data_IF_021689220189
#
_entry.id   IF_021689220189
#
_cell.length_a   1.000
_cell.length_b   1.000
_cell.length_c   1.000
_cell.angle_alpha   90.00
_cell.angle_beta   90.00
_cell.angle_gamma   90.00
#
_symmetry.space_group_name_H-M   'P 1'
#
loop_
_entity.id
_entity.type
_entity.pdbx_description
1 polymer ?
#
# COMPACT_ATOMS: atom_id res chain seq x y z
N UNK A 1 -25.05 -3.20 -27.27
CA UNK A 1 -23.50 -3.58 -26.65
C UNK A 1 -23.64 -1.87 -26.45
N UNK A 2 -23.02 -1.80 -24.81
CA UNK A 2 -22.94 -0.48 -24.38
C UNK A 2 -21.15 -0.18 -24.86
N UNK A 3 -20.81 1.26 -24.98
CA UNK A 3 -19.85 2.05 -26.01
C UNK A 3 -19.28 2.68 -24.51
N UNK A 4 -18.08 2.55 -25.00
CA UNK A 4 -17.03 3.78 -24.18
C UNK A 4 -17.82 5.18 -24.16
N UNK A 5 -17.92 5.87 -22.74
CA UNK A 5 -18.73 7.19 -22.30
C UNK A 5 -20.14 6.75 -22.32
N UNK A 6 -20.42 5.82 -22.14
CA UNK A 6 -22.06 5.04 -21.85
C UNK A 6 -21.71 5.60 -20.44
N UNK A 7 -22.89 6.19 -20.10
CA UNK A 7 -23.40 6.08 -18.34
C UNK A 7 -24.55 5.38 -17.78
N UNK A 8 -24.44 4.76 -16.93
CA UNK A 8 -25.39 3.82 -16.68
C UNK A 8 -25.70 3.80 -14.99
N UNK A 9 -26.75 3.51 -14.51
CA UNK A 9 -26.84 2.91 -13.08
C UNK A 9 -27.22 1.28 -13.28
N UNK A 10 -26.74 1.25 -11.92
CA UNK A 10 -26.13 -0.13 -11.79
C UNK A 10 -26.09 -0.39 -10.26
N UNK A 11 -26.65 -1.58 -9.74
CA UNK A 11 -26.54 -2.21 -8.46
C UNK A 11 -25.47 -3.21 -8.61
N UNK A 12 -24.50 -2.50 -7.55
CA UNK A 12 -23.14 -3.40 -7.60
C UNK A 12 -23.48 -5.12 -6.46
N UNK A 13 -23.75 -5.98 -6.93
CA UNK A 13 -24.23 -7.44 -6.53
C UNK A 13 -22.69 -8.22 -6.57
N UNK A 14 -21.56 -7.73 -6.65
CA UNK A 14 -20.81 -8.99 -5.86
C UNK A 14 -19.56 -8.55 -6.10
N UNK A 15 -18.12 -8.41 -5.77
CA UNK A 15 -16.72 -7.77 -5.46
C UNK A 15 -15.99 -8.95 -6.48
N UNK A 16 -15.07 -7.83 -7.02
CA UNK A 16 -14.29 -8.76 -7.89
C UNK A 16 -12.67 -8.91 -6.70
N UNK A 17 -12.11 -10.00 -7.59
CA UNK A 17 -10.68 -10.32 -7.17
C UNK A 17 -9.47 -9.48 -6.24
N UNK A 18 -9.85 -8.37 -6.98
CA UNK A 18 -9.18 -6.72 -6.78
C UNK A 18 -9.96 -5.96 -6.06
N UNK A 19 -11.07 -5.76 -5.64
CA UNK A 19 -11.54 -5.20 -4.92
C UNK A 19 -13.01 -4.24 -5.89
N UNK A 20 -13.10 -4.40 -6.71
CA UNK A 20 -13.70 -3.66 -7.92
C UNK A 20 -15.05 -4.32 -7.33
N UNK A 21 -16.10 -3.57 -7.30
CA UNK A 21 -17.39 -3.95 -7.32
C UNK A 21 -17.97 -4.35 -8.94
N UNK A 22 -18.87 -5.41 -9.43
CA UNK A 22 -19.42 -6.19 -10.34
C UNK A 22 -21.04 -5.86 -9.87
N UNK A 23 -21.46 -5.34 -11.00
CA UNK A 23 -22.75 -5.18 -11.19
C UNK A 23 -22.96 -5.83 -12.63
N UNK A 24 -24.31 -6.06 -13.25
CA UNK A 24 -24.97 -6.34 -14.50
C UNK A 24 -25.71 -5.63 -14.93
N UNK A 25 -25.97 -5.08 -16.37
CA UNK A 25 -27.45 -4.85 -16.79
C UNK A 25 -27.32 -5.41 -17.95
N UNK A 26 -28.69 -6.02 -18.06
CA UNK A 26 -29.34 -6.97 -19.03
C UNK A 26 -28.19 -8.22 -19.47
N UNK A 27 -27.77 -9.05 -18.47
CA UNK A 27 -26.39 -9.92 -18.89
C UNK A 27 -25.23 -9.40 -18.83
N UNK A 28 -24.94 -7.90 -18.91
CA UNK A 28 -23.51 -7.47 -19.46
C UNK A 28 -23.13 -7.28 -17.69
N UNK A 29 -21.81 -7.67 -18.12
CA UNK A 29 -21.15 -7.35 -16.88
C UNK A 29 -20.42 -6.24 -17.32
N UNK A 30 -20.33 -4.88 -15.78
CA UNK A 30 -19.67 -3.91 -15.62
C UNK A 30 -18.61 -4.35 -14.16
N UNK A 31 -17.35 -3.79 -14.23
CA UNK A 31 -16.11 -3.77 -12.92
C UNK A 31 -16.02 -2.43 -12.53
N UNK A 32 -16.30 -1.99 -11.44
CA UNK A 32 -16.91 -0.55 -11.34
C UNK A 32 -15.63 -0.46 -9.65
N UNK A 33 -14.36 0.42 -10.00
CA UNK A 33 -13.58 0.68 -9.32
C UNK A 33 -14.52 1.77 -8.02
N UNK A 34 -14.00 1.58 -6.67
CA UNK A 34 -14.43 2.39 -5.43
C UNK A 34 -15.89 1.86 -5.49
N UNK A 35 -16.36 1.11 -5.61
CA UNK A 35 -18.07 0.57 -5.36
C UNK A 35 -17.78 -0.13 -4.11
N UNK A 36 -19.18 -0.57 -3.17
CA UNK A 36 -19.05 -1.57 -2.28
C UNK A 36 -20.55 -2.85 -2.81
N UNK A 37 -19.91 -3.76 -2.68
CA UNK A 37 -21.74 -4.81 -2.74
C UNK A 37 -22.96 -4.17 -2.40
N UNK A 38 -23.74 -4.04 -2.83
CA UNK A 38 -25.37 -3.32 -2.19
C UNK A 38 -25.50 -1.59 -2.87
N UNK A 39 -23.69 -1.49 -3.09
CA UNK A 39 -24.40 0.27 -3.35
C UNK A 39 -25.11 0.00 -5.44
N UNK A 40 -26.00 1.11 -5.08
CA UNK A 40 -26.55 1.70 -6.34
C UNK A 40 -25.66 2.78 -6.60
N UNK A 41 -24.98 2.68 -7.77
CA UNK A 41 -24.14 3.46 -8.85
C UNK A 41 -24.00 3.75 -9.80
N UNK A 42 -24.43 5.04 -10.31
CA UNK A 42 -24.10 5.53 -11.40
C UNK A 42 -22.85 5.97 -12.19
N UNK A 43 -22.46 4.90 -13.46
CA UNK A 43 -21.29 4.56 -13.24
C UNK A 43 -21.28 5.03 -14.76
N UNK A 44 -19.64 5.43 -15.48
CA UNK A 44 -19.36 5.65 -17.17
C UNK A 44 -18.33 4.60 -17.05
N UNK A 45 -18.91 3.62 -18.64
CA UNK A 45 -18.15 2.93 -19.17
C UNK A 45 -16.74 3.49 -19.72
N UNK A 46 -15.61 3.26 -19.26
CA UNK A 46 -14.23 3.99 -19.97
C UNK A 46 -13.72 2.49 -20.72
N UNK A 47 -14.05 1.11 -21.08
CA UNK A 47 -13.63 0.45 -21.47
C UNK A 47 -14.76 -0.73 -22.06
N UNK A 48 -14.77 -0.86 -23.28
CA UNK A 48 -16.17 -1.83 -23.50
C UNK A 48 -15.57 -3.01 -24.34
N UNK A 49 -15.85 -4.46 -23.98
CA UNK A 49 -15.23 -5.42 -24.43
C UNK A 49 -16.29 -6.57 -24.76
N UNK A 50 -16.20 -7.46 -25.27
CA UNK A 50 -17.14 -8.34 -26.06
C UNK A 50 -18.56 -8.81 -24.96
N UNK A 51 -18.26 -8.77 -24.00
CA UNK A 51 -19.13 -9.94 -22.88
C UNK A 51 -19.17 -8.60 -21.45
N UNK A 52 -18.53 -8.05 -21.45
CA UNK A 52 -17.68 -7.22 -20.30
C UNK A 52 -17.49 -5.55 -20.23
N UNK A 53 -17.30 -4.74 -19.49
CA UNK A 53 -16.76 -3.47 -19.34
C UNK A 53 -16.02 -3.09 -17.75
N UNK A 54 -15.07 -2.51 -18.21
CA UNK A 54 -14.54 -1.56 -17.19
C UNK A 54 -15.19 0.08 -17.08
N UNK A 55 -15.89 0.55 -16.10
CA UNK A 55 -16.28 1.44 -15.80
C UNK A 55 -15.66 2.43 -14.56
N UNK A 56 -16.01 3.31 -14.36
CA UNK A 56 -15.40 4.59 -13.65
C UNK A 56 -16.72 4.85 -12.35
N UNK A 57 -16.76 4.46 -11.04
CA UNK A 57 -17.87 5.30 -10.36
C UNK A 57 -18.01 6.96 -10.85
N UNK A 58 -19.26 7.46 -11.22
CA UNK A 58 -19.52 8.72 -10.98
C UNK A 58 -19.92 9.40 -10.02
N UNK A 59 -21.27 8.61 -9.22
CA UNK A 59 -22.12 8.82 -8.49
C UNK A 59 -22.63 7.81 -7.19
N UNK A 60 -22.53 7.55 -6.15
CA UNK A 60 -23.32 6.58 -5.21
C UNK A 60 -24.59 7.37 -5.12
N UNK A 61 -25.69 6.78 -5.66
CA UNK A 61 -27.32 7.30 -6.10
C UNK A 61 -27.84 6.44 -4.59
N UNK A 62 -27.54 4.96 -4.12
CA UNK A 62 -27.89 4.49 -3.46
C UNK A 62 -26.61 3.95 -2.10
N UNK A 63 -26.31 4.01 -1.34
CA UNK A 63 -25.05 3.60 -0.79
C UNK A 63 -25.98 2.10 -0.15
N UNK A 64 -24.44 1.07 -0.15
CA UNK A 64 -24.65 -0.15 0.47
C UNK A 64 -25.00 0.13 1.82
N UNK A 65 -25.32 -0.85 2.84
CA UNK A 65 -25.45 -1.27 4.21
C UNK A 65 -24.09 -1.34 4.43
N UNK A 66 -23.03 -1.67 3.73
CA UNK A 66 -21.54 -1.96 4.21
C UNK A 66 -20.97 -1.16 4.11
N UNK A 67 -21.14 0.02 3.11
CA UNK A 67 -20.55 1.49 3.15
C UNK A 67 -20.25 2.01 3.98
N UNK A 68 -18.78 2.29 4.29
CA UNK A 68 -18.16 3.44 5.05
C UNK A 68 -17.78 4.09 4.53
N UNK A 69 -17.04 5.51 5.02
CA UNK A 69 -16.53 6.65 4.85
C UNK A 69 -14.74 6.15 4.81
N UNK A 70 -13.97 5.99 4.29
CA UNK A 70 -12.64 6.27 4.58
C UNK A 70 -11.62 6.93 4.84
N UNK A 71 -11.41 6.22 6.89
CA UNK A 71 -10.92 7.78 7.18
C UNK A 71 -9.40 7.75 6.56
N UNK A 72 -9.08 7.48 5.72
CA UNK A 72 -7.36 7.93 4.78
C UNK A 72 -7.80 9.02 4.08
N UNK A 73 -7.40 9.98 4.29
CA UNK A 73 -7.95 11.09 3.22
C UNK A 73 -7.76 10.91 1.73
N UNK A 74 -6.65 10.10 1.48
CA UNK A 74 -6.18 10.01 0.31
C UNK A 74 -6.41 7.98 -0.26
N UNK A 75 -7.61 7.66 0.43
CA UNK A 75 -7.90 6.25 0.01
C UNK A 75 -8.56 6.45 -1.34
N UNK A 76 -8.91 7.34 -2.04
CA UNK A 76 -9.79 6.96 -3.73
C UNK A 76 -8.66 7.51 -4.71
N UNK A 77 -6.97 8.37 -3.90
CA UNK A 77 -6.55 7.97 -5.28
C UNK A 77 -5.41 7.51 -4.59
N UNK A 78 -5.23 6.96 -3.85
CA UNK A 78 -3.77 5.55 -3.34
C UNK A 78 -4.09 4.75 -4.12
N UNK A 79 -3.43 4.39 -4.78
CA UNK A 79 -3.12 2.36 -4.96
C UNK A 79 -3.31 1.48 -4.29
N UNK A 80 -2.66 1.75 -2.77
CA UNK A 80 -2.68 0.85 -1.79
C UNK A 80 -3.46 -0.46 -1.15
N UNK A 81 -4.52 0.28 -1.00
CA UNK A 81 -5.94 0.21 -0.77
C UNK A 81 -6.80 0.03 -1.52
N UNK A 82 -7.84 -0.73 -1.56
CA UNK A 82 -9.04 -1.12 -2.54
C UNK A 82 -10.07 -1.40 -1.34
N UNK A 83 -10.04 -1.69 -0.26
CA UNK A 83 -11.55 -2.07 0.48
C UNK A 83 -11.81 -0.83 1.24
N UNK A 84 -10.80 0.09 1.42
CA UNK A 84 -11.17 1.12 2.54
C UNK A 84 -12.81 1.52 2.93
N UNK A 85 -13.60 1.56 1.36
CA UNK A 85 -15.22 1.90 1.79
C UNK A 85 -16.07 0.84 1.97
N UNK A 86 -15.31 -0.39 2.24
CA UNK A 86 -16.51 -1.14 2.79
C UNK A 86 -15.88 -2.00 4.62
N UNK A 87 -16.90 -1.80 4.82
CA UNK A 87 -17.07 -2.05 6.48
C UNK A 87 -16.06 -3.48 6.93
N UNK A 88 -15.42 -3.36 7.80
CA UNK A 88 -14.82 -4.55 7.95
C UNK A 88 -15.37 -5.76 8.52
N UNK A 89 -16.35 -6.03 8.63
CA UNK A 89 -17.05 -6.99 9.03
C UNK A 89 -17.14 -7.68 7.59
N UNK A 90 -17.76 -7.29 6.35
CA UNK A 90 -17.53 -7.41 5.03
C UNK A 90 -16.83 -7.28 4.12
N UNK A 91 -15.15 -7.18 4.82
CA UNK A 91 -14.22 -7.18 4.01
C UNK A 91 -13.38 -8.20 4.43
N UNK A 92 -14.03 -8.84 5.54
CA UNK A 92 -13.69 -10.74 6.43
C UNK A 92 -14.31 -11.52 5.77
N UNK A 93 -15.77 -11.41 5.36
CA UNK A 93 -16.58 -12.13 4.51
C UNK A 93 -16.18 -12.04 3.10
N UNK A 94 -15.65 -10.99 2.22
CA UNK A 94 -15.29 -11.10 0.94
C UNK A 94 -13.31 -11.86 1.21
N UNK A 95 -13.32 -11.45 1.85
CA UNK A 95 -11.71 -12.26 1.87
C UNK A 95 -11.72 -14.11 1.99
N UNK A 96 -13.00 -14.39 2.70
CA UNK A 96 -13.35 -15.63 3.28
C UNK A 96 -13.98 -16.45 1.99
N UNK A 97 -15.40 -15.62 1.47
CA UNK A 97 -15.56 -16.12 0.22
C UNK A 97 -14.68 -16.26 -1.16
N UNK A 98 -14.01 -15.29 -0.79
CA UNK A 98 -12.85 -15.22 -2.50
C UNK A 98 -12.08 -16.74 -2.28
N UNK A 99 -11.85 -16.70 -1.07
CA UNK A 99 -10.79 -18.07 -0.51
C UNK A 99 -11.58 -18.98 -1.02
N UNK A 100 -12.61 -19.38 -0.10
CA UNK A 100 -13.69 -20.27 -0.49
C UNK A 100 -13.81 -20.65 -2.15
N UNK A 101 -14.00 -20.13 -2.74
CA UNK A 101 -14.55 -19.86 -3.97
C UNK A 101 -13.14 -20.41 -4.96
N UNK A 102 -11.72 -19.78 -4.61
CA UNK A 102 -11.12 -20.36 -5.52
C UNK A 102 -10.67 -21.69 -4.94
N UNK A 103 -10.81 -22.42 -3.63
CA UNK A 103 -10.54 -23.77 -3.97
C UNK A 103 -11.48 -23.94 -4.66
N UNK A 104 -12.57 -24.14 -4.51
CA UNK A 104 -13.61 -24.89 -4.99
C UNK A 104 -13.75 -24.50 -6.20
N UNK A 105 -13.64 -23.46 -6.98
CA UNK A 105 -14.10 -22.84 -8.54
C UNK A 105 -12.89 -23.00 -9.52
N UNK A 106 -11.47 -22.49 -8.90
CA UNK A 106 -10.61 -22.46 -9.60
C UNK A 106 -9.64 -24.20 -9.39
N UNK A 107 -9.37 -24.51 -7.90
CA UNK A 107 -8.70 -25.59 -7.70
C UNK A 107 -9.70 -27.03 -7.50
N UNK A 108 -10.49 -26.80 -8.13
CA UNK A 108 -11.59 -28.24 -8.67
C UNK A 108 -11.86 -28.70 -7.11
N UNK A 109 -11.43 -28.31 -5.44
CA UNK A 109 -11.53 -28.75 -4.28
C UNK A 109 -12.88 -29.34 -4.08
N UNK A 110 -13.80 -29.90 -3.55
CA UNK A 110 -15.09 -30.04 -3.81
C UNK A 110 -15.18 -30.11 -2.06
N UNK A 111 -14.20 -31.39 -1.45
CA UNK A 111 -14.52 -31.53 -0.01
C UNK A 111 -13.25 -31.20 0.71
N UNK A 112 -13.73 -30.03 1.63
CA UNK A 112 -12.91 -29.53 2.12
C UNK A 112 -13.55 -28.71 3.32
N UNK A 113 -13.06 -28.38 4.48
CA UNK A 113 -13.28 -28.41 5.78
C UNK A 113 -12.71 -26.92 5.95
N UNK A 114 -13.32 -25.45 5.70
CA UNK A 114 -13.00 -24.15 5.93
C UNK A 114 -13.04 -23.59 7.51
N UNK A 115 -11.95 -23.31 7.73
CA UNK A 115 -11.86 -22.07 9.38
C UNK A 115 -12.77 -20.68 9.47
N UNK A 116 -13.19 -20.00 9.77
CA UNK A 116 -13.40 -19.04 9.78
C UNK A 116 -12.35 -18.52 9.89
N UNK A 117 -12.41 -17.25 9.36
CA UNK A 117 -11.32 -16.25 8.75
C UNK A 117 -10.88 -15.53 10.49
N UNK A 118 -9.72 -15.08 10.41
CA UNK A 118 -9.78 -14.44 12.14
C UNK A 118 -9.32 -13.13 11.77
N UNK A 119 -10.15 -12.35 12.33
CA UNK A 119 -9.68 -10.66 12.30
C UNK A 119 -8.73 -10.35 12.86
N UNK A 120 -8.46 -8.80 12.89
CA UNK A 120 -8.13 -8.00 13.70
C UNK A 120 -8.65 -6.98 14.47
N UNK A 121 -9.49 -7.40 15.48
CA UNK A 121 -10.84 -6.61 15.88
C UNK A 121 -9.85 -5.96 16.76
N UNK A 122 -8.92 -6.53 17.43
CA UNK A 122 -8.34 -5.41 18.66
C UNK A 122 -7.06 -4.36 18.03
N UNK A 123 -6.90 -4.25 17.18
CA UNK A 123 -6.24 -3.20 16.18
C UNK A 123 -7.28 -2.37 15.24
N UNK A 124 -8.40 -2.27 15.77
CA UNK A 124 -9.54 -1.81 14.98
C UNK A 124 -9.19 0.33 15.91
N UNK A 125 -9.12 1.11 14.93
CA UNK A 125 -9.93 2.46 15.55
C UNK A 125 -11.06 2.47 16.72
N UNK A 126 -10.67 2.59 17.90
CA UNK A 126 -12.12 2.96 18.99
C UNK A 126 -12.58 4.41 18.47
N UNK A 127 -13.77 3.89 18.40
CA UNK A 127 -14.96 4.64 18.05
C UNK A 127 -15.34 4.84 15.78
N UNK A 128 -14.48 3.97 15.69
CA UNK A 128 -14.22 3.52 14.08
C UNK A 128 -13.81 1.95 13.55
N UNK A 129 -14.22 1.12 14.60
CA UNK A 129 -14.02 -0.20 14.66
C UNK A 129 -14.36 -1.12 13.11
N UNK A 130 -15.55 0.03 12.57
CA UNK A 130 -16.10 -0.64 11.03
C UNK A 130 -15.74 -0.44 10.34
N UNK A 131 -14.36 0.60 10.06
CA UNK A 131 -13.40 0.63 8.84
C UNK A 131 -12.00 0.08 8.99
N UNK A 132 -11.87 -0.95 10.27
CA UNK A 132 -11.14 -1.91 10.26
C UNK A 132 -9.47 -1.68 10.92
N UNK A 133 -8.68 -2.58 10.80
CA UNK A 133 -7.51 -2.22 11.82
C UNK A 133 -6.79 -1.39 10.69
N UNK A 134 -6.06 -0.27 11.72
CA UNK A 134 -4.52 0.09 10.96
C UNK A 134 -3.27 0.16 12.16
N UNK A 135 -2.21 0.75 11.43
CA UNK A 135 -1.19 0.71 12.32
C UNK A 135 -0.42 -0.96 12.27
N UNK A 136 -1.39 -1.60 11.75
CA UNK A 136 -0.51 -3.03 11.44
C UNK A 136 0.87 -3.42 10.76
N UNK A 137 0.87 -2.49 9.76
CA UNK A 137 2.45 -3.53 8.71
C UNK A 137 3.69 -2.79 9.69
N UNK A 138 4.37 -3.38 9.57
CA UNK A 138 5.42 -3.58 10.24
C UNK A 138 6.98 -2.95 9.33
N UNK A 139 6.46 -2.70 7.64
CA UNK A 139 7.46 -2.70 6.85
C UNK A 139 6.49 -1.67 5.86
N UNK A 140 7.49 -0.23 5.75
CA UNK A 140 6.60 0.51 4.40
C UNK A 140 7.82 0.92 3.22
N UNK A 141 7.22 1.06 2.40
CA UNK A 141 8.83 1.52 0.81
C UNK A 141 8.07 2.35 0.68
N UNK A 142 8.70 3.20 0.40
CA UNK A 142 8.34 4.86 -0.30
C UNK A 142 8.52 5.18 -1.01
N UNK A 143 7.88 5.66 -2.22
CA UNK A 143 8.92 6.13 -3.39
C UNK A 143 8.92 7.57 -3.07
N UNK A 144 10.68 7.98 -3.84
CA UNK A 144 10.28 9.69 -3.45
C UNK A 144 10.48 10.54 -4.85
N UNK A 145 9.98 11.17 -5.16
CA UNK A 145 9.87 12.10 -6.00
C UNK A 145 9.66 13.50 -6.17
N UNK A 146 9.50 14.13 -6.79
CA UNK A 146 8.73 15.47 -7.07
C UNK A 146 7.45 16.04 -7.75
N UNK A 147 6.92 16.99 -6.96
CA UNK A 147 5.38 17.47 -6.98
C UNK A 147 5.67 18.56 -8.47
N UNK A 148 4.46 18.93 -8.99
CA UNK A 148 4.80 19.62 -9.99
C UNK A 148 5.03 21.14 -9.68
N UNK A 149 5.63 21.37 -8.56
CA UNK A 149 6.15 22.93 -7.96
C UNK A 149 7.60 22.48 -7.69
N UNK A 150 7.96 21.11 -8.10
CA UNK A 150 8.96 20.96 -7.62
C UNK A 150 9.77 20.70 -5.93
N UNK A 151 8.90 20.47 -5.04
CA UNK A 151 8.94 19.88 -3.76
C UNK A 151 8.94 18.86 -3.67
N UNK A 152 9.96 18.00 -2.57
CA UNK A 152 10.28 16.85 -2.56
C UNK A 152 9.18 16.11 -1.96
N UNK A 153 8.72 15.19 -2.82
CA UNK A 153 7.42 14.28 -2.05
C UNK A 153 7.41 13.15 -2.03
N UNK A 154 6.61 12.20 -1.12
CA UNK A 154 6.84 10.62 -0.77
C UNK A 154 6.16 10.44 -0.77
N UNK A 155 5.32 8.78 -0.56
CA UNK A 155 4.06 8.17 -0.51
C UNK A 155 3.93 6.44 -1.36
N UNK A 156 2.96 7.02 -1.54
CA UNK A 156 2.78 5.46 -2.83
C UNK A 156 1.84 5.95 -4.20
N UNK A 157 2.29 4.97 -5.24
CA UNK A 157 1.54 5.42 -6.88
C UNK A 157 0.22 5.30 -6.15
N UNK A 158 0.16 5.75 -7.64
CA UNK A 158 -1.76 6.21 -7.34
C UNK A 158 -1.67 5.08 -8.58
N UNK A 159 -3.32 3.97 -8.36
CA UNK A 159 -3.23 3.04 -9.29
C UNK A 159 -3.09 2.89 -10.52
N UNK A 160 -2.51 1.70 -10.86
CA UNK A 160 -1.66 1.68 -12.42
C UNK A 160 -1.14 2.92 -12.75
N UNK A 161 -0.15 3.65 -12.13
CA UNK A 161 0.36 4.83 -12.75
C UNK A 161 1.89 4.47 -11.68
N UNK A 162 2.67 5.58 -12.02
CA UNK A 162 4.17 5.97 -11.32
C UNK A 162 4.15 7.12 -10.87
N UNK A 163 2.71 7.81 -10.85
CA UNK A 163 2.26 9.45 -9.90
C UNK A 163 2.64 9.51 -8.52
N UNK A 164 3.21 9.18 -7.75
CA UNK A 164 3.80 9.45 -6.27
C UNK A 164 2.26 10.40 -5.48
N UNK A 165 1.42 9.92 -4.69
CA UNK A 165 0.37 10.36 -4.08
C UNK A 165 1.39 10.78 -2.91
N UNK A 166 1.24 12.12 -2.73
CA UNK A 166 2.25 12.98 -1.41
C UNK A 166 1.51 11.88 0.39
N UNK A 167 1.65 11.01 0.67
CA UNK A 167 1.40 10.91 1.96
C UNK A 167 2.61 9.97 2.94
N UNK A 168 3.21 10.73 4.17
CA UNK A 168 4.23 10.10 4.64
C UNK A 168 3.43 9.53 5.96
N UNK A 169 2.15 9.51 6.20
CA UNK A 169 1.40 8.98 7.41
C UNK A 169 0.27 8.49 7.22
N UNK A 170 0.64 6.96 6.51
CA UNK A 170 -0.11 6.34 6.22
C UNK A 170 -0.85 5.29 7.04
N UNK A 171 -2.03 5.06 7.31
CA UNK A 171 -2.63 4.31 8.34
C UNK A 171 -2.41 2.99 8.63
N UNK A 172 -2.19 2.46 7.62
CA UNK A 172 -1.53 1.16 7.77
C UNK A 172 -0.25 0.88 8.35
N UNK A 173 0.52 1.80 8.43
CA UNK A 173 2.42 1.90 8.59
C UNK A 173 1.92 2.30 10.41
N UNK A 174 3.31 2.09 10.95
CA UNK A 174 3.40 2.99 12.39
C UNK A 174 3.81 4.28 11.99
N UNK A 175 3.82 4.67 13.01
CA UNK A 175 3.89 6.14 13.43
C UNK A 175 5.53 6.66 13.32
N UNK A 176 6.61 5.69 13.23
CA UNK A 176 7.83 5.86 13.17
C UNK A 176 8.21 6.56 11.25
N UNK A 177 7.09 5.64 10.64
CA UNK A 177 7.18 6.18 8.84
C UNK A 177 7.27 7.63 8.64
N UNK A 178 6.24 8.31 9.33
CA UNK A 178 6.08 9.85 9.19
C UNK A 178 7.52 10.45 9.16
N UNK A 179 8.30 10.52 11.18
CA UNK A 179 9.64 11.23 11.23
C UNK A 179 10.45 10.54 10.50
N UNK A 180 10.67 9.33 10.07
CA UNK A 180 11.54 9.06 8.95
C UNK A 180 11.81 9.94 7.94
N UNK A 181 10.57 9.77 7.06
CA UNK A 181 10.59 10.29 5.96
C UNK A 181 10.78 11.82 6.25
N UNK A 182 10.24 12.24 7.03
CA UNK A 182 10.62 13.97 7.43
C UNK A 182 11.87 13.96 7.61
N UNK A 183 12.66 13.83 8.05
CA UNK A 183 13.61 13.33 8.57
C UNK A 183 14.79 13.72 6.89
N UNK A 184 14.57 12.53 6.17
CA UNK A 184 14.69 12.03 5.24
C UNK A 184 14.14 13.30 3.86
N UNK A 185 13.44 13.67 4.03
CA UNK A 185 12.91 14.98 3.04
C UNK A 185 13.88 16.17 3.25
N UNK A 186 14.18 16.45 4.13
CA UNK A 186 14.82 17.45 5.06
C UNK A 186 15.97 17.38 4.45
N UNK A 187 16.85 16.50 4.82
CA UNK A 187 18.21 16.17 4.43
C UNK A 187 18.32 16.34 2.88
N UNK A 188 17.44 15.68 2.24
CA UNK A 188 17.75 15.54 0.78
C UNK A 188 17.27 17.19 0.33
N UNK A 189 16.51 17.87 0.73
CA UNK A 189 16.43 19.66 0.46
C UNK A 189 18.01 20.55 0.97
N UNK A 190 18.18 19.94 2.31
CA UNK A 190 19.57 21.08 2.70
C UNK A 190 20.69 20.39 1.83
N UNK A 191 20.76 19.17 1.58
CA UNK A 191 21.92 18.60 0.95
C UNK A 191 21.64 18.57 -0.88
N UNK A 192 20.86 19.02 -1.48
CA UNK A 192 20.39 19.11 -2.85
C UNK A 192 20.06 17.99 -3.20
N UNK A 193 20.01 16.87 -2.74
CA UNK A 193 19.88 15.25 -3.16
C UNK A 193 18.80 15.11 -4.09
N UNK A 194 18.89 14.66 -5.15
CA UNK A 194 17.31 14.78 -6.34
C UNK A 194 16.96 13.45 -5.93
N UNK A 195 15.57 13.04 -5.53
CA UNK A 195 14.98 11.73 -6.13
C UNK A 195 15.22 11.63 -7.50
N UNK A 196 15.10 10.09 -7.66
CA UNK A 196 14.84 9.74 -8.74
C UNK A 196 13.74 9.87 -9.64
N UNK A 197 14.11 10.18 -10.63
CA UNK A 197 13.05 10.36 -12.04
C UNK A 197 13.14 8.89 -12.81
N UNK A 198 12.03 8.35 -12.61
CA UNK A 198 12.05 6.71 -13.54
C UNK A 198 11.76 6.97 -15.06
N UNK A 199 11.33 8.59 -15.83
CA UNK A 199 11.31 8.49 -16.97
C UNK A 199 12.70 8.90 -17.73
N UNK A 200 13.44 9.83 -16.78
CA UNK A 200 14.94 10.43 -17.22
C UNK A 200 16.21 9.29 -16.67
N UNK A 201 15.61 8.52 -16.04
CA UNK A 201 16.58 7.77 -15.11
C UNK A 201 17.97 8.58 -14.53
N UNK A 202 17.57 10.15 -14.27
CA UNK A 202 18.81 10.64 -13.58
C UNK A 202 17.92 10.82 -11.69
N UNK A 203 18.64 11.45 -10.83
CA UNK A 203 18.62 11.72 -9.56
C UNK A 203 19.06 10.49 -8.93
N UNK A 204 18.89 10.92 -7.38
CA UNK A 204 19.80 9.69 -6.41
C UNK A 204 18.98 8.78 -5.64
N UNK A 205 17.91 9.54 -4.94
CA UNK A 205 17.33 8.58 -3.84
C UNK A 205 15.98 8.25 -4.54
N UNK A 206 15.66 6.83 -5.08
CA UNK A 206 14.78 5.80 -5.38
C UNK A 206 13.62 5.97 -4.37
N UNK A 207 14.00 5.11 -3.19
CA UNK A 207 12.56 4.11 -2.31
C UNK A 207 13.80 4.53 -0.63
N UNK A 208 12.44 4.87 -0.22
CA UNK A 208 12.81 4.54 1.64
C UNK A 208 12.12 3.31 1.83
N UNK A 209 12.72 2.51 2.30
CA UNK A 209 12.37 1.58 3.15
C UNK A 209 12.30 1.23 4.66
N UNK A 210 11.59 1.41 5.07
CA UNK A 210 11.55 1.09 6.64
C UNK A 210 10.57 0.25 7.49
N UNK A 211 11.39 -0.70 8.14
CA UNK A 211 10.76 -1.87 9.53
C UNK A 211 10.73 -1.00 10.34
N UNK A 212 9.91 -1.82 11.34
CA UNK A 212 9.75 -1.73 12.67
C UNK A 212 9.62 -3.28 13.37
N UNK A 213 10.29 -3.53 14.31
CA UNK A 213 10.16 -4.51 14.86
C UNK A 213 8.73 -4.65 16.16
N UNK A 214 7.74 -5.44 15.71
CA UNK A 214 6.69 -5.18 16.48
C UNK A 214 6.58 -5.47 18.09
N UNK A 215 7.34 -6.47 18.29
CA UNK A 215 7.38 -6.56 19.91
C UNK A 215 8.89 -6.26 20.39
N UNK A 216 10.10 -5.82 19.65
CA UNK A 216 11.24 -4.76 19.80
C UNK A 216 11.08 -3.56 19.69
N UNK A 217 10.24 -3.03 19.24
CA UNK A 217 10.55 -1.28 19.03
C UNK A 217 12.32 -1.27 18.02
N UNK A 218 12.55 -2.17 17.50
CA UNK A 218 13.81 -1.89 16.80
C UNK A 218 13.58 -1.57 15.56
N UNK A 219 14.34 -0.01 14.87
CA UNK A 219 14.05 0.23 13.57
C UNK A 219 15.05 0.40 12.98
N UNK A 220 14.73 0.14 11.44
CA UNK A 220 15.52 -0.25 10.65
C UNK A 220 15.23 0.97 9.45
N UNK A 221 16.26 1.61 8.78
CA UNK A 221 16.02 2.67 7.47
C UNK A 221 16.91 2.01 6.55
N UNK A 222 16.39 1.82 5.48
CA UNK A 222 17.18 1.13 4.38
C UNK A 222 17.20 2.34 3.28
N UNK A 223 18.31 2.91 2.65
CA UNK A 223 17.36 4.16 1.44
C UNK A 223 18.08 3.68 0.42
N UNK A 224 17.33 3.30 -0.84
CA UNK A 224 17.57 2.46 -1.97
C UNK A 224 18.20 3.75 -3.13
N UNK A 225 19.58 3.62 -3.63
CA UNK A 225 20.05 5.00 -4.49
C UNK A 225 20.31 4.36 -5.65
N UNK A 226 19.97 4.76 -6.60
CA UNK A 226 21.12 5.44 -7.62
C UNK A 226 22.34 5.92 -7.72
N UNK A 227 22.94 5.21 -7.47
CA UNK A 227 24.42 5.85 -7.25
C UNK A 227 25.50 4.92 -5.89
N UNK A 228 26.35 5.37 -5.94
CA UNK A 228 27.37 4.23 -5.15
C UNK A 228 27.65 4.94 -3.25
N UNK A 229 26.97 6.27 -3.36
CA UNK A 229 26.82 6.90 -2.21
C UNK A 229 26.08 8.39 -1.99
N UNK A 230 26.08 8.59 -0.80
CA UNK A 230 24.98 10.46 -0.58
C UNK A 230 26.20 11.29 -0.11
N UNK A 231 25.95 12.34 -0.60
CA UNK A 231 26.66 13.54 -0.02
C UNK A 231 26.03 13.94 1.87
N UNK A 232 27.64 13.95 2.35
CA UNK A 232 26.63 14.44 3.49
C UNK A 232 26.12 13.34 4.37
N UNK A 233 26.47 11.94 3.91
CA UNK A 233 25.19 11.22 4.51
C UNK A 233 25.72 10.94 6.10
N UNK A 234 26.64 11.35 6.87
CA UNK A 234 26.57 11.39 8.22
C UNK A 234 25.56 12.52 8.61
N UNK A 235 25.32 13.29 7.95
CA UNK A 235 24.24 14.20 8.91
C UNK A 235 22.89 13.67 8.89
N UNK A 236 22.77 12.93 7.64
CA UNK A 236 21.58 12.39 7.35
C UNK A 236 21.43 10.81 8.76
N UNK A 237 22.86 10.00 8.78
CA UNK A 237 22.73 9.34 9.85
C UNK A 237 22.41 9.67 11.60
N UNK A 238 23.30 10.81 11.52
CA UNK A 238 23.14 11.71 12.96
C UNK A 238 21.36 12.09 13.38
N UNK A 239 20.88 12.63 12.41
CA UNK A 239 19.19 12.68 12.51
C UNK A 239 18.31 11.51 12.70
N UNK A 240 18.94 10.49 11.76
CA UNK A 240 18.05 9.01 11.88
C UNK A 240 18.36 8.81 13.31
N UNK A 241 19.33 8.95 13.81
CA UNK A 241 19.73 8.06 14.92
C UNK A 241 19.21 8.90 16.47
N UNK A 242 17.99 9.79 16.25
CA UNK A 242 17.56 10.09 17.20
C UNK A 242 16.50 9.80 16.87
N UNK A 243 16.02 8.72 16.09
CA UNK A 243 14.34 8.31 16.18
C UNK A 243 14.67 6.97 17.14
N UNK A 244 13.54 7.52 18.02
CA UNK A 244 13.46 6.25 19.06
C UNK A 244 13.90 4.69 18.35
N UNK A 245 14.49 3.81 18.84
CA UNK A 245 14.41 2.22 18.31
C UNK A 245 15.19 2.27 17.22
N UNK A 246 15.92 3.02 16.73
CA UNK A 246 16.47 2.89 15.20
C UNK A 246 17.80 1.49 15.58
N UNK A 247 17.75 1.09 15.23
CA UNK A 247 18.80 -0.26 15.51
C UNK A 247 20.02 0.18 14.32
N UNK A 248 19.39 0.03 12.83
CA UNK A 248 20.31 -0.15 11.58
C UNK A 248 19.67 1.11 10.43
N UNK A 249 20.92 1.78 10.09
CA UNK A 249 20.53 2.21 9.22
C UNK A 249 21.26 1.62 7.72
N UNK A 250 21.27 1.94 6.53
CA UNK A 250 21.92 1.13 5.42
C UNK A 250 21.13 1.72 3.96
N UNK A 251 22.11 2.10 2.93
CA UNK A 251 21.85 2.09 1.58
C UNK A 251 22.04 0.71 0.76
N UNK A 252 20.80 0.92 0.24
CA UNK A 252 20.56 -0.16 -0.78
C UNK A 252 20.91 0.32 -2.22
N UNK A 253 22.08 -0.17 -2.71
CA UNK A 253 22.78 0.06 -4.30
C UNK A 253 21.37 -0.57 -5.29
N UNK A 254 20.71 0.32 -6.00
CA UNK A 254 19.43 -0.01 -7.08
C UNK A 254 19.94 1.01 -8.26
N UNK A 255 20.53 0.70 -9.32
CA UNK A 255 21.17 1.37 -10.80
C UNK A 255 20.20 0.91 -11.52
N UNK A 256 19.63 -0.13 -11.74
CA UNK A 256 18.74 -1.07 -12.57
C UNK A 256 17.67 0.42 -12.67
N UNK A 257 17.34 0.24 -14.45
CA UNK A 257 16.05 0.85 -15.28
C UNK A 257 15.37 -0.37 -14.95
N UNK A 258 14.62 -0.69 -13.89
CA UNK A 258 13.53 -1.51 -13.48
C UNK A 258 12.62 -1.18 -12.77
N UNK A 259 11.70 -1.56 -12.40
CA UNK A 259 10.53 -1.89 -11.61
C UNK A 259 11.15 -2.81 -9.94
N UNK A 260 12.26 -3.05 -10.22
CA UNK A 260 12.44 -3.66 -9.04
C UNK A 260 13.29 -2.91 -8.22
N UNK A 261 12.83 -2.60 -6.84
CA UNK A 261 13.36 -1.75 -5.96
C UNK A 261 14.22 -1.90 -5.46
N UNK A 262 14.75 -3.01 -4.76
CA UNK A 262 16.21 -3.39 -4.01
C UNK A 262 16.71 -3.87 -4.88
N UNK A 263 18.09 -3.10 -4.85
CA UNK A 263 19.32 -4.14 -5.93
C UNK A 263 20.10 -5.44 -4.55
N UNK A 264 20.69 -5.71 -4.84
CA UNK A 264 21.65 -6.79 -4.01
C UNK A 264 22.68 -6.61 -3.15
N UNK A 265 23.18 -4.98 -3.60
CA UNK A 265 24.36 -4.18 -2.72
C UNK A 265 24.01 -3.49 -1.66
N UNK A 266 24.53 -3.99 -0.29
CA UNK A 266 24.13 -3.06 0.48
C UNK A 266 25.13 -2.51 1.23
N UNK A 267 25.01 -1.34 1.79
CA UNK A 267 26.53 -0.32 2.39
C UNK A 267 25.48 -0.30 4.18
N UNK A 268 26.37 -1.13 4.79
CA UNK A 268 25.40 -0.88 6.44
C UNK A 268 26.38 0.65 6.85
N UNK A 269 26.00 1.45 7.44
CA UNK A 269 26.29 3.42 7.83
C UNK A 269 26.37 2.96 9.17
N UNK A 270 25.34 2.15 9.78
CA UNK A 270 24.66 2.26 11.21
C UNK A 270 24.15 0.90 11.50
N UNK A 271 24.52 0.42 13.16
CA UNK A 271 24.14 -1.03 13.42
C UNK A 271 24.75 -2.31 12.65
N UNK A 272 23.61 -3.66 13.18
CA UNK A 272 24.09 -4.91 12.63
C UNK A 272 23.83 -5.68 11.55
N UNK A 273 23.16 -4.11 10.56
CA UNK A 273 22.48 -4.84 9.35
C UNK A 273 21.48 -5.79 9.15
N UNK A 274 20.79 -5.62 10.21
CA UNK A 274 19.10 -6.33 10.95
C UNK A 274 18.76 -5.48 11.76
N UNK A 275 17.56 -5.86 12.52
CA UNK A 275 16.64 -5.68 13.42
C UNK A 275 16.25 -7.14 13.73
N UNK A 276 15.86 -7.29 14.84
CA UNK A 276 15.45 -8.53 15.59
C UNK A 276 14.16 -8.23 15.90
N UNK A 277 12.97 -9.34 15.46
CA UNK A 277 12.07 -9.14 16.31
C UNK A 277 11.13 -10.84 16.42
N UNK A 278 10.05 -11.05 17.08
CA UNK A 278 9.80 -12.03 17.70
C UNK A 278 8.62 -12.49 17.08
N UNK A 279 8.08 -13.94 16.74
CA UNK A 279 7.10 -14.67 16.76
C UNK A 279 6.82 -15.94 17.81
N UNK A 280 5.85 -15.99 18.82
CA UNK A 280 6.03 -16.15 19.73
C UNK A 280 7.76 -16.32 20.54
N UNK A 281 7.57 -17.75 20.72
CA UNK A 281 9.01 -17.37 21.17
C UNK A 281 10.56 -17.12 20.20
N UNK A 282 10.19 -17.59 18.81
CA UNK A 282 11.15 -17.32 18.17
C UNK A 282 11.72 -16.53 17.76
N UNK A 283 13.07 -15.87 17.60
CA UNK A 283 13.35 -14.79 17.16
C UNK A 283 13.70 -14.93 16.05
N UNK A 284 13.57 -13.98 15.35
CA UNK A 284 13.94 -13.53 13.61
C UNK A 284 14.88 -12.34 13.93
N UNK A 285 16.06 -12.40 13.02
CA UNK A 285 16.94 -11.34 12.30
C UNK A 285 16.17 -10.81 11.03
N UNK A 286 16.17 -9.80 10.47
CA UNK A 286 15.28 -9.02 9.49
C UNK A 286 16.34 -8.10 8.99
N UNK A 287 16.94 -8.46 7.73
CA UNK A 287 17.17 -7.74 7.15
C UNK A 287 16.61 -6.90 6.23
N UNK A 288 17.44 -5.59 5.51
CA UNK A 288 16.91 -5.29 4.59
C UNK A 288 16.62 -6.11 3.34
N UNK A 289 16.75 -7.04 2.73
CA UNK A 289 16.49 -7.95 1.76
C UNK A 289 15.54 -9.00 2.09
N UNK A 290 15.73 -9.54 3.42
CA UNK A 290 14.70 -10.03 4.05
C UNK A 290 12.83 -10.55 3.82
N UNK A 291 12.64 -11.49 3.68
CA UNK A 291 11.23 -11.56 3.46
C UNK A 291 10.39 -11.77 4.62
N UNK A 292 9.85 -10.54 5.43
CA UNK A 292 9.08 -11.21 6.60
C UNK A 292 7.86 -10.53 6.20
N UNK A 293 6.78 -11.04 7.33
CA UNK A 293 5.41 -10.70 6.84
C UNK A 293 5.04 -9.51 7.37
N UNK A 294 4.24 -8.65 6.95
CA UNK A 294 4.20 -7.31 7.29
C UNK A 294 2.95 -6.93 8.18
N UNK A 295 2.02 -7.85 8.76
CA UNK A 295 1.34 -8.04 9.46
C UNK A 295 1.75 -8.81 10.31
N UNK A 296 2.71 -8.81 11.68
CA UNK A 296 3.28 -10.38 12.40
C UNK A 296 2.21 -10.79 13.34
#
# INVERSE_FOLDING_TARGET
MFKKNDVLEIEITDQGTTGEGIGKVSGYTLFVKDTVIGDVAKVKVMKAKKNYAFARLVEIVKPSKYRVEPLCPVAKSCGGCQLQAMNYQQQLKFKQEKVFNNIRRIGGVEDFVMKPIMGMEELCVKGHEENGPFHYRNKAQFPVGRDKEGKIISGFYAGRTHSIINVNDCLLGTGVNKTVMDIVKMYMTLEGVKPYDEVTHKGVVRHVLIREGKHTGQVMVCIIINGDKLPQVDRLVEQLLKVSGMTDISLNINKEKSNVILGDKIINLYGPGYIEDYIGDVKFRISPLSFFQVNP
#
